data_IF_376783349086
#
_entry.id   IF_376783349086
#
_cell.length_a   1.000
_cell.length_b   1.000
_cell.length_c   1.000
_cell.angle_alpha   90.00
_cell.angle_beta   90.00
_cell.angle_gamma   90.00
#
_symmetry.space_group_name_H-M   'P 1'
#
loop_
_entity.id
_entity.type
_entity.pdbx_description
1 polymer ?
#
# COMPACT_ATOMS: atom_id res chain seq x y z
N UNK A 1 -3.49 -19.63 -10.39
CA UNK A 1 -4.13 -19.90 -9.08
C UNK A 1 -4.09 -19.06 -8.25
N UNK A 2 -5.27 -18.53 -7.46
CA UNK A 2 -5.30 -16.98 -6.69
C UNK A 2 -4.48 -17.67 -5.23
N UNK A 3 -4.33 -16.37 -4.56
CA UNK A 3 -3.89 -16.05 -3.06
C UNK A 3 -4.23 -14.84 -2.16
N UNK A 4 -4.21 -15.38 -1.10
CA UNK A 4 -4.44 -14.01 -0.12
C UNK A 4 -3.09 -13.85 0.34
N UNK A 5 -2.58 -12.56 0.52
CA UNK A 5 -1.33 -12.12 1.52
C UNK A 5 -1.69 -11.38 2.52
N UNK A 6 -1.98 -11.62 3.81
CA UNK A 6 -2.26 -10.72 4.93
C UNK A 6 -1.26 -9.96 5.86
N UNK A 7 -1.15 -8.85 6.03
CA UNK A 7 -0.11 -8.13 6.71
C UNK A 7 -0.28 -8.73 8.28
N UNK A 8 0.33 -8.93 9.05
CA UNK A 8 0.28 -9.17 10.32
C UNK A 8 1.11 -8.57 11.42
N UNK A 9 0.49 -7.32 11.74
CA UNK A 9 1.26 -6.49 12.93
C UNK A 9 1.33 -7.73 14.20
N UNK A 10 2.25 -7.17 15.22
CA UNK A 10 1.96 -7.74 16.80
C UNK A 10 0.91 -7.11 16.92
N UNK A 11 0.13 -7.89 18.04
CA UNK A 11 -1.28 -8.00 19.01
C UNK A 11 -1.44 -6.37 19.49
N UNK A 12 -0.34 -5.80 19.83
CA UNK A 12 -0.22 -4.64 20.64
C UNK A 12 0.29 -3.13 19.56
N UNK A 13 0.59 -3.62 18.47
CA UNK A 13 0.25 -2.54 17.35
C UNK A 13 -0.60 -1.31 17.34
N UNK A 14 -0.07 0.11 17.52
CA UNK A 14 -1.19 1.16 17.01
C UNK A 14 -1.69 0.67 15.33
N UNK A 15 -0.93 0.03 14.57
CA UNK A 15 -1.44 -0.51 12.87
C UNK A 15 -2.53 -0.94 13.26
N UNK A 16 -3.23 -1.89 13.99
CA UNK A 16 -4.12 -2.79 14.62
C UNK A 16 -5.47 -1.57 14.45
N UNK A 17 -5.33 -0.32 15.30
CA UNK A 17 -6.37 0.46 14.96
C UNK A 17 -6.55 1.53 13.71
N UNK A 18 -6.09 1.27 12.69
CA UNK A 18 -5.98 1.96 11.47
C UNK A 18 -7.08 1.20 10.43
N UNK A 19 -7.79 1.65 9.66
CA UNK A 19 -8.64 1.08 8.78
C UNK A 19 -7.98 0.12 7.70
N UNK A 20 -8.44 -0.85 7.22
CA UNK A 20 -7.28 -1.68 6.03
C UNK A 20 -8.25 -1.65 4.83
N UNK A 21 -7.05 -2.09 4.08
CA UNK A 21 -7.74 -1.99 2.31
C UNK A 21 -7.24 -3.53 1.75
N UNK A 22 -8.13 -4.17 0.58
CA UNK A 22 -7.90 -5.01 0.30
C UNK A 22 -7.21 -4.31 -1.43
N UNK A 23 -5.68 -4.93 -1.25
CA UNK A 23 -5.65 -4.82 -3.27
C UNK A 23 -5.68 -6.08 -3.86
N UNK A 24 -6.42 -5.90 -5.18
CA UNK A 24 -6.41 -7.25 -5.72
C UNK A 24 -5.55 -7.21 -7.31
N UNK A 25 -5.47 -7.96 -7.57
CA UNK A 25 -4.55 -7.92 -8.87
C UNK A 25 -4.52 -9.29 -9.79
N UNK A 26 -4.30 -9.06 -11.15
CA UNK A 26 -4.21 -10.55 -11.66
C UNK A 26 -3.02 -11.25 -11.26
N UNK A 27 -2.95 -12.72 -11.07
CA UNK A 27 -2.44 -13.80 -11.01
C UNK A 27 -2.49 -15.17 -12.06
N UNK A 28 -1.71 -15.77 -12.29
CA UNK A 28 -1.86 -16.78 -13.22
C UNK A 28 -1.93 -16.24 -14.82
N UNK A 29 -1.66 -15.09 -15.31
CA UNK A 29 -1.96 -14.77 -17.03
C UNK A 29 -2.89 -13.80 -17.14
N UNK A 30 -3.60 -13.64 -16.31
CA UNK A 30 -4.90 -12.76 -16.62
C UNK A 30 -4.20 -11.29 -16.95
N UNK A 31 -5.11 -10.50 -17.97
CA UNK A 31 -4.50 -8.90 -18.05
C UNK A 31 -5.06 -8.29 -17.54
N UNK A 32 -5.46 -7.77 -16.76
CA UNK A 32 -6.52 -6.56 -15.66
C UNK A 32 -6.06 -5.67 -14.97
N UNK A 33 -6.19 -4.41 -14.89
CA UNK A 33 -5.75 -3.60 -14.20
C UNK A 33 -6.09 -3.62 -12.25
N UNK A 34 -4.63 -3.30 -11.72
CA UNK A 34 -5.02 -3.55 -10.09
C UNK A 34 -5.96 -2.82 -9.62
N UNK A 35 -6.84 -3.22 -8.67
CA UNK A 35 -7.95 -2.14 -7.73
C UNK A 35 -7.69 -1.92 -6.37
N UNK A 36 -7.90 -1.22 -5.96
CA UNK A 36 -7.76 -0.90 -4.17
C UNK A 36 -9.35 -0.98 -3.49
N UNK A 37 -9.91 -1.50 -2.33
CA UNK A 37 -11.04 -2.01 -2.30
C UNK A 37 -10.96 -1.24 -0.67
N UNK A 38 -11.37 -0.64 0.11
CA UNK A 38 -11.94 0.02 1.36
C UNK A 38 -11.87 1.39 2.00
N UNK A 39 -12.32 1.93 3.18
CA UNK A 39 -11.58 1.21 4.32
C UNK A 39 -12.45 0.27 4.97
N UNK A 40 -11.67 -0.56 5.56
CA UNK A 40 -12.82 -1.55 6.26
C UNK A 40 -12.08 -1.85 7.38
N UNK A 41 -13.16 -2.59 8.92
CA UNK A 41 -12.15 -3.41 9.87
C UNK A 41 -11.33 -4.69 9.27
N UNK A 42 -10.33 -4.61 10.23
CA UNK A 42 -9.42 -5.70 9.17
C UNK A 42 -9.90 -7.01 9.00
N UNK A 43 -10.84 -7.79 9.82
CA UNK A 43 -11.78 -9.07 9.81
C UNK A 43 -12.53 -8.98 8.26
N UNK A 44 -13.36 -7.98 8.35
CA UNK A 44 -14.33 -7.43 6.78
C UNK A 44 -12.93 -7.88 5.84
N UNK A 45 -12.12 -7.03 5.51
CA UNK A 45 -11.02 -6.99 4.27
C UNK A 45 -10.58 -8.26 4.57
N UNK A 46 -9.82 -9.37 5.49
CA UNK A 46 -9.94 -10.43 5.05
C UNK A 46 -10.86 -11.52 4.43
N UNK A 47 -12.13 -11.30 5.24
CA UNK A 47 -13.42 -12.16 4.86
C UNK A 47 -13.44 -11.64 3.19
N UNK A 48 -13.23 -10.46 2.91
CA UNK A 48 -13.60 -10.27 1.49
C UNK A 48 -12.61 -10.66 0.17
N UNK A 49 -11.20 -10.89 0.41
CA UNK A 49 -9.96 -10.92 0.78
C UNK A 49 -9.77 -12.76 -0.02
N UNK A 50 -10.44 -13.39 1.08
CA UNK A 50 -10.61 -14.79 0.95
C UNK A 50 -11.61 -15.27 -0.22
N UNK A 51 -12.70 -14.73 -0.08
CA UNK A 51 -13.99 -14.82 -0.79
C UNK A 51 -13.74 -14.85 -1.99
N UNK A 52 -13.19 -13.69 -2.86
CA UNK A 52 -12.79 -13.88 -4.08
C UNK A 52 -11.59 -14.40 -4.57
N UNK A 53 -10.27 -14.24 -4.04
CA UNK A 53 -9.37 -15.11 -4.22
C UNK A 53 -9.19 -16.29 -4.33
N UNK A 54 -9.90 -17.16 -3.20
CA UNK A 54 -10.33 -18.10 -3.39
C UNK A 54 -11.29 -18.89 -3.37
N UNK A 55 -12.35 -18.02 -4.63
CA UNK A 55 -13.31 -18.84 -4.94
C UNK A 55 -12.88 -19.51 -6.59
N UNK A 56 -12.98 -20.50 -6.33
CA UNK A 56 -12.69 -21.15 -7.92
C UNK A 56 -13.16 -20.87 -9.17
N UNK A 57 -13.76 -20.30 -9.21
CA UNK A 57 -14.93 -19.86 -10.54
C UNK A 57 -13.68 -18.27 -10.43
N UNK A 58 -13.57 -17.44 -9.97
CA UNK A 58 -12.23 -16.61 -9.99
C UNK A 58 -10.79 -16.45 -9.96
N UNK A 59 -10.59 -17.77 -10.36
CA UNK A 59 -9.41 -18.49 -10.05
C UNK A 59 -8.04 -17.46 -11.27
N UNK A 60 -7.14 -16.91 -10.37
CA UNK A 60 -6.50 -16.22 -11.35
C UNK A 60 -6.34 -14.93 -10.56
N UNK A 61 -6.69 -14.05 -9.08
CA UNK A 61 -6.62 -13.40 -8.17
C UNK A 61 -5.56 -13.26 -7.40
N UNK A 62 -4.72 -12.73 -6.87
CA UNK A 62 -4.20 -11.99 -6.27
C UNK A 62 -4.77 -10.42 -5.12
N UNK A 63 -5.17 -11.42 -3.78
CA UNK A 63 -5.30 -10.11 -2.66
C UNK A 63 -4.69 -10.11 -1.98
N UNK A 64 -4.29 -8.45 -1.27
CA UNK A 64 -3.46 -8.06 -0.27
C UNK A 64 -3.87 -7.18 0.49
N UNK A 65 -3.64 -7.38 2.29
CA UNK A 65 -4.79 -7.13 2.98
C UNK A 65 -3.29 -6.40 3.93
N UNK A 66 -3.87 -4.69 3.81
CA UNK A 66 -2.70 -4.21 4.54
C UNK A 66 -3.39 -2.91 4.86
N UNK A 67 -2.88 -2.22 6.10
CA UNK A 67 -3.03 -1.28 6.99
C UNK A 67 -2.86 -0.03 6.26
N UNK A 68 -4.24 0.93 6.23
CA UNK A 68 -4.24 2.38 5.60
C UNK A 68 -3.43 3.31 6.65
N UNK A 69 -2.03 3.50 6.76
CA UNK A 69 -1.23 4.21 7.64
C UNK A 69 -2.03 6.22 6.93
N UNK A 70 -1.93 6.78 8.35
CA UNK A 70 -2.84 7.95 8.30
C UNK A 70 -1.20 8.88 7.97
N UNK A 71 -0.29 9.00 7.10
CA UNK A 71 0.60 10.05 6.89
C UNK A 71 0.19 11.33 6.28
N UNK A 72 0.51 12.12 6.57
CA UNK A 72 0.00 13.77 6.91
C UNK A 72 0.98 14.67 6.10
N UNK A 73 2.22 14.46 5.46
CA UNK A 73 3.37 15.41 5.22
C UNK A 73 4.39 13.83 4.64
N UNK A 74 5.41 14.27 3.59
CA UNK A 74 6.33 13.73 2.61
C UNK A 74 7.44 13.17 3.41
N UNK A 75 7.41 14.00 4.77
CA UNK A 75 8.34 13.19 5.53
C UNK A 75 8.05 12.06 6.31
N UNK A 76 6.49 12.05 6.63
CA UNK A 76 5.73 11.11 7.30
C UNK A 76 6.10 9.49 6.69
N UNK A 77 5.79 9.98 5.12
CA UNK A 77 5.77 9.03 4.13
C UNK A 77 7.63 8.30 4.36
N UNK A 78 8.75 9.31 3.90
CA UNK A 78 9.91 9.08 4.06
C UNK A 78 10.51 8.28 5.19
N UNK A 79 9.89 8.92 6.23
CA UNK A 79 10.37 8.20 7.52
C UNK A 79 9.67 6.51 7.73
N UNK A 80 8.60 6.73 7.55
CA UNK A 80 8.30 4.76 7.00
C UNK A 80 8.68 4.07 6.05
N UNK A 81 9.54 4.76 4.82
CA UNK A 81 10.56 3.92 4.16
C UNK A 81 11.46 3.78 4.57
N UNK A 82 12.15 4.69 5.75
CA UNK A 82 12.86 4.13 5.90
C UNK A 82 13.60 3.57 7.26
N UNK A 83 12.47 3.50 8.13
CA UNK A 83 11.68 2.23 8.99
C UNK A 83 11.92 1.34 8.52
N UNK A 84 11.21 1.04 7.70
CA UNK A 84 10.84 -0.41 6.27
C UNK A 84 12.28 -1.07 6.26
N UNK A 85 13.07 0.46 5.35
CA UNK A 85 14.38 -0.28 4.62
C UNK A 85 15.54 -1.12 5.89
N UNK A 86 15.61 -0.48 7.20
CA UNK A 86 16.35 -1.04 8.36
C UNK A 86 15.59 -2.00 8.75
N UNK A 87 14.32 -2.07 8.77
CA UNK A 87 13.77 -3.90 9.21
C UNK A 87 14.42 -4.45 8.15
N UNK A 88 14.37 -4.96 6.67
CA UNK A 88 14.68 -5.08 5.74
C UNK A 88 16.02 -5.99 5.88
N UNK A 89 17.00 -4.82 6.40
CA UNK A 89 18.22 -5.05 6.59
C UNK A 89 18.97 -6.11 7.56
N UNK A 90 17.92 -5.78 8.80
CA UNK A 90 17.92 -6.44 9.51
C UNK A 90 17.19 -8.08 9.59
N UNK A 91 16.37 -8.14 9.14
CA UNK A 91 15.94 -9.16 8.60
C UNK A 91 17.22 -9.93 7.77
N UNK A 92 17.74 -9.08 7.02
CA UNK A 92 19.22 -9.85 6.22
C UNK A 92 20.24 -10.23 6.95
N UNK A 93 20.47 -9.56 7.84
CA UNK A 93 22.00 -9.14 9.04
C UNK A 93 21.52 -11.18 9.52
N UNK A 94 20.28 -11.83 9.63
CA UNK A 94 20.13 -12.96 9.97
C UNK A 94 20.76 -14.12 9.11
N UNK A 95 20.82 -13.78 7.50
CA UNK A 95 20.78 -14.49 7.19
C UNK A 95 22.35 -13.92 6.06
N UNK A 96 23.19 -14.89 6.75
CA UNK A 96 24.38 -14.86 6.01
C UNK A 96 24.87 -15.21 4.67
N UNK A 97 24.54 -14.58 3.58
CA UNK A 97 25.18 -14.64 2.38
C UNK A 97 25.47 -13.56 0.86
N UNK A 98 26.34 -13.53 1.03
CA UNK A 98 27.27 -12.89 0.03
C UNK A 98 26.62 -13.07 -1.34
N UNK A 99 26.77 -12.56 -1.86
CA UNK A 99 26.91 -12.45 -3.63
C UNK A 99 26.96 -11.41 -4.66
N UNK A 100 28.91 -11.47 -4.95
CA UNK A 100 28.29 -11.02 -6.74
C UNK A 100 28.48 -9.49 -6.69
N UNK A 101 29.50 -8.19 -6.30
CA UNK A 101 29.61 -6.82 -6.06
C UNK A 101 30.03 -6.99 -7.19
N UNK A 102 29.01 -6.14 -8.67
CA UNK A 102 29.69 -5.95 -9.71
C UNK A 102 29.29 -4.32 -9.90
N UNK A 103 30.03 -3.62 -9.86
CA UNK A 103 29.46 -1.92 -10.24
C UNK A 103 29.08 -1.90 -11.61
N UNK A 104 27.88 -1.31 -11.37
CA UNK A 104 27.26 -1.21 -12.76
C UNK A 104 27.14 0.46 -12.89
N UNK A 105 27.90 0.79 -14.24
CA UNK A 105 28.51 2.02 -14.59
C UNK A 105 27.25 2.49 -15.65
N UNK A 106 26.57 3.16 -14.80
CA UNK A 106 25.50 4.16 -15.38
C UNK A 106 26.17 5.51 -16.08
N UNK A 107 26.58 4.76 -17.57
CA UNK A 107 27.32 5.99 -18.21
C UNK A 107 25.67 6.82 -18.43
N UNK A 108 25.35 7.74 -17.86
CA UNK A 108 24.12 8.49 -17.69
C UNK A 108 24.38 9.52 -17.97
N UNK A 109 24.47 10.01 -19.57
CA UNK A 109 25.09 11.13 -20.36
C UNK A 109 24.16 11.15 -21.36
N UNK A 110 23.07 10.97 -21.49
CA UNK A 110 21.79 11.38 -22.50
C UNK A 110 20.42 11.40 -21.97
N UNK A 111 20.50 11.07 -20.84
CA UNK A 111 19.25 12.07 -20.38
C UNK A 111 18.84 13.53 -20.06
N UNK A 112 18.43 14.37 -21.08
CA UNK A 112 17.97 15.49 -20.79
C UNK A 112 17.26 15.32 -19.65
N UNK A 113 18.09 16.47 -18.55
CA UNK A 113 17.22 16.49 -17.06
C UNK A 113 15.99 17.56 -17.53
N UNK A 114 14.66 16.99 -17.92
CA UNK A 114 13.48 17.89 -18.07
C UNK A 114 13.38 18.28 -16.77
N UNK A 115 13.39 19.20 -15.98
CA UNK A 115 12.87 19.94 -14.60
C UNK A 115 11.32 19.84 -14.78
N UNK A 116 10.84 18.68 -14.10
CA UNK A 116 9.45 18.10 -13.91
C UNK A 116 9.19 18.86 -12.60
N UNK A 117 8.41 19.45 -13.37
CA UNK A 117 8.21 20.88 -12.36
C UNK A 117 6.77 19.60 -11.26
N UNK A 118 7.41 19.42 -10.26
CA UNK A 118 6.65 18.69 -9.08
C UNK A 118 6.06 19.70 -8.53
N UNK A 119 4.37 19.45 -8.12
CA UNK A 119 3.83 20.05 -7.46
C UNK A 119 4.20 19.83 -5.79
N UNK A 120 4.00 21.09 -5.09
CA UNK A 120 4.49 21.10 -3.70
C UNK A 120 3.26 20.18 -3.29
N UNK A 121 4.23 19.50 -1.85
CA UNK A 121 3.44 19.31 -0.89
C UNK A 121 2.41 19.41 -0.05
N UNK A 122 1.01 18.96 -0.26
CA UNK A 122 0.39 19.14 0.54
C UNK A 122 0.23 19.90 2.10
N UNK A 123 0.29 20.40 2.86
CA UNK A 123 0.01 21.08 4.05
C UNK A 123 -0.42 19.29 4.99
N UNK A 124 -0.39 19.32 6.04
CA UNK A 124 -1.22 18.41 6.67
C UNK A 124 -2.45 18.48 7.33
N UNK A 125 -2.74 20.13 7.56
CA UNK A 125 -4.32 20.79 7.26
C UNK A 125 -5.28 20.19 6.34
N UNK A 126 -4.35 20.66 4.99
CA UNK A 126 -5.08 20.44 3.94
C UNK A 126 -5.06 18.78 3.28
N UNK A 127 -4.52 18.06 3.51
CA UNK A 127 -4.40 16.51 4.03
C UNK A 127 -5.71 16.04 4.69
N UNK A 128 -6.00 16.33 6.26
CA UNK A 128 -6.96 15.97 7.10
C UNK A 128 -8.26 16.81 6.50
N UNK A 129 -8.35 17.69 6.05
CA UNK A 129 -9.67 18.29 5.45
C UNK A 129 -10.27 17.23 4.17
N UNK A 130 -9.16 16.95 3.39
CA UNK A 130 -9.55 16.40 2.05
C UNK A 130 -9.69 14.64 2.49
N UNK A 131 -9.10 14.34 3.32
CA UNK A 131 -9.70 13.09 4.25
C UNK A 131 -11.07 13.24 4.34
N UNK A 132 -11.05 13.93 5.19
CA UNK A 132 -12.58 13.94 5.93
C UNK A 132 -13.39 14.32 4.52
N UNK A 133 -12.85 15.36 4.11
CA UNK A 133 -14.18 15.31 2.64
C UNK A 133 -14.50 13.98 1.65
N UNK A 134 -13.25 13.38 1.55
CA UNK A 134 -13.27 12.18 0.76
C UNK A 134 -14.12 10.84 1.41
N UNK A 135 -13.99 11.16 2.87
CA UNK A 135 -14.96 10.03 4.10
C UNK A 135 -16.20 9.96 3.79
N UNK A 136 -17.02 11.35 4.08
CA UNK A 136 -18.13 11.61 3.72
C UNK A 136 -18.49 11.62 2.61
N UNK A 137 -17.63 11.78 0.92
CA UNK A 137 -18.31 11.27 -0.07
C UNK A 137 -18.50 10.07 -0.24
N UNK A 138 -17.34 9.14 0.58
CA UNK A 138 -17.27 7.34 0.18
C UNK A 138 -19.00 7.05 1.06
N UNK A 139 -19.12 7.55 2.21
CA UNK A 139 -20.19 7.06 3.24
C UNK A 139 -21.08 7.46 2.48
N UNK A 140 -21.50 8.40 1.78
CA UNK A 140 -22.83 8.91 1.32
C UNK A 140 -23.33 9.85 3.01
N UNK A 141 -22.44 10.77 2.91
CA UNK A 141 -22.91 11.03 4.41
C UNK A 141 -23.59 12.65 3.89
N UNK A 142 -23.48 13.14 3.14
CA UNK A 142 -23.66 14.33 2.33
C UNK A 142 -24.99 14.41 2.04
N UNK A 143 -25.74 12.75 1.54
CA UNK A 143 -26.47 12.92 0.78
C UNK A 143 -27.99 13.00 1.52
N UNK A 144 -27.42 12.80 3.02
CA UNK A 144 -29.16 12.93 3.78
C UNK A 144 -29.13 14.44 4.73
N UNK A 145 -28.68 15.48 3.71
CA UNK A 145 -28.51 16.61 4.50
C UNK A 145 -29.21 17.91 3.70
N UNK A 146 -30.15 17.32 2.86
CA UNK A 146 -31.11 17.95 2.44
C UNK A 146 -32.74 18.25 2.39
#
# INVERSE_FOLDING_TARGET
>A
MGGVIIYEPEEDSDVNEFPWTVTFEPSGGDDWDSFICGPYERDHAVALAEAVALDDAEGGVLAIVKPMLPALSAEDVSATIDELREAALEDEEEAEETVNGTPVDFDDDDLEEEEAEFAEPPSPEEIREGMARTYRRLLDLDADAE
#
